data_IF_083750111179
#
_entry.id   IF_083750111179
#
_cell.length_a   1.000
_cell.length_b   1.000
_cell.length_c   1.000
_cell.angle_alpha   90.00
_cell.angle_beta   90.00
_cell.angle_gamma   90.00
#
_symmetry.space_group_name_H-M   'P 1'
#
loop_
_entity.id
_entity.type
_entity.pdbx_description
1 polymer ?
#
# COMPACT_ATOMS: atom_id res chain seq x y z
N UNK A 1 11.57 22.10 -0.91
CA UNK A 1 11.50 21.20 -1.16
C UNK A 1 11.73 19.99 -0.63
N UNK A 2 13.26 20.20 -0.07
CA UNK A 2 14.19 19.03 0.68
C UNK A 2 13.25 18.26 2.05
N UNK A 3 12.52 18.99 2.71
CA UNK A 3 11.81 18.22 3.99
C UNK A 3 10.32 17.04 3.46
N UNK A 4 9.96 17.13 2.41
CA UNK A 4 8.62 16.71 1.93
C UNK A 4 8.80 15.27 1.03
N UNK A 5 9.96 14.84 0.54
CA UNK A 5 10.35 14.17 -0.31
C UNK A 5 11.09 12.87 0.83
N UNK A 6 11.71 13.64 2.23
CA UNK A 6 12.04 13.05 2.75
C UNK A 6 11.16 12.17 3.72
N UNK A 7 10.30 12.42 3.58
CA UNK A 7 8.80 11.65 4.51
C UNK A 7 7.87 10.98 3.40
N UNK A 8 8.33 10.69 2.29
CA UNK A 8 7.72 10.07 1.43
C UNK A 8 8.62 8.74 0.83
N UNK A 9 9.44 9.14 1.30
CA UNK A 9 10.84 8.15 1.54
C UNK A 9 11.17 7.38 2.50
N UNK A 10 10.73 7.85 3.65
CA UNK A 10 11.03 6.96 4.93
C UNK A 10 9.54 6.35 5.00
N UNK A 11 8.25 6.79 4.29
CA UNK A 11 7.41 6.25 4.12
C UNK A 11 7.38 4.91 3.26
N UNK A 12 8.01 5.27 1.92
CA UNK A 12 8.71 4.11 1.29
C UNK A 12 9.37 2.62 1.94
N UNK A 13 10.10 2.98 2.13
CA UNK A 13 10.90 2.60 3.34
C UNK A 13 10.47 1.25 4.31
N UNK A 14 9.53 2.16 4.87
CA UNK A 14 9.06 1.31 6.05
C UNK A 14 7.60 0.42 5.50
N UNK A 15 7.47 0.57 4.37
CA UNK A 15 6.79 -0.14 3.43
C UNK A 15 7.21 -1.53 2.77
N UNK A 16 8.52 -1.37 2.31
CA UNK A 16 9.81 -2.23 1.94
C UNK A 16 9.80 -3.02 3.17
N UNK A 17 10.17 -2.50 4.30
CA UNK A 17 10.56 -2.87 5.54
C UNK A 17 9.14 -3.97 5.99
N UNK A 18 8.10 -3.22 6.02
CA UNK A 18 6.77 -4.38 6.03
C UNK A 18 6.87 -5.96 4.77
N UNK A 19 7.27 -5.09 3.64
CA UNK A 19 6.66 -6.35 2.39
C UNK A 19 7.75 -7.48 2.81
N UNK A 20 9.18 -7.02 3.14
CA UNK A 20 9.77 -7.87 3.45
C UNK A 20 9.65 -9.51 4.85
N UNK A 21 9.48 -8.41 5.50
CA UNK A 21 8.79 -8.80 7.17
C UNK A 21 7.73 -9.71 6.61
N UNK A 22 6.53 -9.49 5.97
CA UNK A 22 5.44 -10.24 4.72
C UNK A 22 6.18 -11.34 4.30
N UNK A 23 7.22 -11.43 3.49
CA UNK A 23 7.56 -12.42 3.06
C UNK A 23 8.35 -13.64 4.14
N UNK A 24 9.02 -13.07 5.21
CA UNK A 24 9.77 -13.45 5.89
C UNK A 24 8.68 -14.09 7.30
N UNK A 25 7.85 -13.93 7.79
CA UNK A 25 7.04 -14.40 8.54
C UNK A 25 5.80 -15.17 8.10
N UNK A 26 5.21 -15.32 7.21
CA UNK A 26 4.63 -15.72 6.74
C UNK A 26 4.15 -17.25 6.37
N UNK A 27 6.10 -17.45 5.59
CA UNK A 27 6.41 -19.13 5.78
C UNK A 27 6.67 -19.65 6.75
N UNK A 28 6.87 -19.33 8.18
CA UNK A 28 7.37 -20.52 9.51
C UNK A 28 5.55 -20.24 10.16
N UNK A 29 5.09 -18.95 9.94
CA UNK A 29 3.87 -18.84 10.95
C UNK A 29 2.65 -18.83 10.18
N UNK A 30 1.94 -19.61 9.80
CA UNK A 30 0.65 -20.03 8.46
C UNK A 30 0.01 -18.69 9.60
N UNK A 31 -0.34 -19.13 10.57
CA UNK A 31 -1.43 -18.01 11.74
C UNK A 31 -1.34 -16.66 11.61
N UNK A 32 0.30 -16.34 11.68
CA UNK A 32 0.77 -14.94 11.75
C UNK A 32 0.55 -13.99 11.26
N UNK A 33 0.18 -14.41 9.91
CA UNK A 33 0.71 -13.78 8.42
C UNK A 33 -0.79 -13.03 8.38
N UNK A 34 -1.69 -12.98 8.45
CA UNK A 34 -3.06 -12.52 8.25
C UNK A 34 -3.31 -10.83 9.30
N UNK A 35 -2.41 -10.59 9.39
CA UNK A 35 -1.86 -9.35 9.50
C UNK A 35 -2.26 -8.19 8.40
N UNK A 36 -1.71 -8.74 7.05
CA UNK A 36 -1.68 -8.30 6.12
C UNK A 36 -3.01 -8.34 4.91
N UNK A 37 -3.58 -9.25 5.38
CA UNK A 37 -5.37 -9.86 5.04
C UNK A 37 -6.17 -8.83 5.44
N UNK A 38 -6.17 -9.21 6.58
CA UNK A 38 -7.29 -8.12 8.03
C UNK A 38 -7.56 -6.92 7.35
N UNK A 39 -6.74 -5.77 6.81
CA UNK A 39 -7.59 -4.62 6.01
C UNK A 39 -8.44 -5.00 4.90
N UNK A 40 -7.88 -5.59 4.01
CA UNK A 40 -8.77 -6.54 3.37
C UNK A 40 -10.11 -7.16 3.46
N UNK A 41 -10.14 -7.79 4.49
CA UNK A 41 -11.13 -8.79 5.23
C UNK A 41 -11.83 -7.82 5.82
N UNK A 42 -11.97 -6.53 6.25
CA UNK A 42 -12.60 -5.37 6.56
C UNK A 42 -13.18 -4.67 4.88
N UNK A 43 -14.51 -5.39 4.73
CA UNK A 43 -15.19 -4.84 3.57
C UNK A 43 -15.35 -3.45 3.26
N UNK A 44 -15.99 -2.86 4.53
CA UNK A 44 -15.51 -1.42 4.95
C UNK A 44 -14.33 -0.47 3.86
N UNK A 45 -13.31 -1.32 4.55
CA UNK A 45 -11.95 -1.10 4.62
C UNK A 45 -11.36 -0.97 3.06
N UNK A 46 -11.73 -2.25 2.26
CA UNK A 46 -11.33 -2.72 1.06
C UNK A 46 -12.11 -2.12 0.06
N UNK A 47 -13.08 -1.50 0.50
CA UNK A 47 -14.02 -0.51 -0.44
C UNK A 47 -13.11 1.16 -0.51
N UNK A 48 -13.02 1.61 0.58
CA UNK A 48 -12.20 3.25 0.88
C UNK A 48 -10.29 2.82 0.67
N UNK A 49 -9.56 1.44 0.55
CA UNK A 49 -8.60 1.48 -0.30
C UNK A 49 -8.58 1.23 -1.72
N UNK A 50 -9.63 0.61 -2.44
CA UNK A 50 -9.55 1.04 -3.87
C UNK A 50 -9.94 2.53 -4.17
N UNK A 51 -11.10 2.85 -3.81
CA UNK A 51 -11.43 4.27 -3.99
C UNK A 51 -10.59 4.88 -4.02
N UNK A 52 -9.34 4.96 -2.37
CA UNK A 52 -8.40 5.82 -2.61
C UNK A 52 -7.25 5.55 -3.88
N UNK A 53 -7.13 4.23 -3.94
CA UNK A 53 -6.04 3.98 -4.75
C UNK A 53 -6.55 4.78 -6.65
N UNK A 54 -7.18 4.28 -7.14
CA UNK A 54 -8.49 5.01 -8.23
C UNK A 54 -7.95 6.63 -8.01
N UNK A 55 -8.52 7.16 -7.36
CA UNK A 55 -8.72 8.56 -6.94
C UNK A 55 -7.04 8.96 -7.04
N UNK A 56 -6.10 8.07 -6.03
CA UNK A 56 -4.94 8.63 -6.58
C UNK A 56 -4.36 8.45 -7.63
N UNK A 57 -4.39 7.29 -8.13
CA UNK A 57 -3.87 7.27 -9.72
C UNK A 57 -4.34 8.36 -10.98
N UNK A 58 -5.60 8.85 -10.65
CA UNK A 58 -6.65 9.71 -11.21
C UNK A 58 -5.89 10.71 -11.38
N UNK A 59 -5.74 11.37 -10.45
CA UNK A 59 -5.01 12.66 -9.90
C UNK A 59 -3.82 12.75 -10.44
N UNK A 60 -2.33 12.27 -10.08
CA UNK A 60 -1.18 11.93 -10.58
C UNK A 60 -1.49 11.89 -12.09
N UNK A 61 -2.45 11.22 -13.35
CA UNK A 61 -2.55 11.21 -14.43
C UNK A 61 -2.77 12.52 -14.48
N UNK A 62 -3.84 12.99 -14.15
CA UNK A 62 -4.61 14.26 -14.47
C UNK A 62 -3.56 15.70 -13.92
N UNK A 63 -2.91 15.58 -13.18
CA UNK A 63 -1.73 16.75 -12.63
C UNK A 63 -1.18 17.35 -14.01
N UNK A 64 -0.03 16.81 -14.74
CA UNK A 64 0.64 17.12 -16.13
C UNK A 64 -0.40 18.13 -17.34
N UNK A 65 -2.04 17.75 -17.13
CA UNK A 65 -2.55 18.65 -17.96
C UNK A 65 -3.50 19.53 -17.16
N UNK A 66 -3.60 19.21 -15.51
CA UNK A 66 -4.41 20.26 -14.98
C UNK A 66 -3.27 20.96 -13.86
N UNK A 67 -2.16 21.96 -14.42
CA UNK A 67 -1.61 22.24 -12.77
C UNK A 67 -2.28 22.37 -12.26
N UNK A 68 -3.13 23.36 -11.90
CA UNK A 68 -4.09 24.10 -10.97
C UNK A 68 -4.35 22.78 -9.69
N UNK A 69 -4.15 21.43 -10.37
CA UNK A 69 -5.01 20.39 -9.34
C UNK A 69 -3.32 19.58 -8.22
N UNK A 70 -2.27 20.72 -8.56
CA UNK A 70 -1.27 20.42 -7.58
C UNK A 70 -1.53 19.94 -6.41
N UNK A 71 -2.59 20.37 -5.31
CA UNK A 71 -2.84 20.68 -4.14
C UNK A 71 -3.20 19.12 -3.32
N UNK A 72 -3.89 18.59 -4.43
CA UNK A 72 -4.05 17.04 -4.13
C UNK A 72 -2.87 16.35 -4.38
N UNK A 73 -1.35 16.45 -4.98
CA UNK A 73 -0.73 15.84 -5.77
C UNK A 73 0.20 15.05 -4.35
N UNK A 74 0.43 15.78 -3.23
CA UNK A 74 0.88 15.00 -2.14
C UNK A 74 -0.12 14.08 -1.16
N UNK A 75 -1.64 14.20 -1.43
CA UNK A 75 -2.29 12.74 -0.82
C UNK A 75 -2.25 11.74 -1.60
N UNK A 76 -2.05 12.27 -3.48
CA UNK A 76 -2.09 11.32 -4.00
C UNK A 76 -1.17 10.24 -4.05
N UNK A 77 0.26 11.21 -4.04
CA UNK A 77 1.93 10.33 -3.47
C UNK A 77 1.51 9.24 -2.58
N UNK A 78 0.57 9.67 -1.24
CA UNK A 78 0.81 9.25 0.13
C UNK A 78 0.27 8.20 -0.08
N UNK A 79 -1.35 8.10 -0.91
CA UNK A 79 -2.08 7.39 -1.29
C UNK A 79 -2.17 6.02 -2.36
N UNK A 80 -1.25 6.46 -3.48
CA UNK A 80 -0.58 5.23 -3.84
C UNK A 80 0.60 4.30 -3.47
N UNK A 81 1.28 4.86 -2.61
CA UNK A 81 2.16 4.58 -1.78
C UNK A 81 1.85 3.65 -0.95
N UNK A 82 0.77 3.93 -0.28
CA UNK A 82 -0.11 3.08 0.71
C UNK A 82 -0.50 1.84 0.20
N UNK A 83 -1.49 2.36 -0.73
CA UNK A 83 -1.95 1.02 -1.67
C UNK A 83 -1.01 -0.04 -2.26
N UNK A 84 0.05 0.33 -2.76
CA UNK A 84 0.96 -0.44 -3.47
C UNK A 84 1.94 -0.98 -2.40
N UNK A 85 1.53 -0.41 -1.38
CA UNK A 85 2.77 -1.18 -0.31
C UNK A 85 1.74 -2.42 0.18
N UNK A 86 0.70 -2.03 0.76
CA UNK A 86 -0.33 -2.84 1.28
C UNK A 86 -0.61 -4.20 -0.09
N UNK A 87 -0.58 -3.79 -1.09
CA UNK A 87 -0.96 -5.17 -1.99
C UNK A 87 0.78 -5.73 -2.41
N UNK A 88 1.68 -5.20 -2.31
CA UNK A 88 3.43 -5.99 -2.11
C UNK A 88 3.29 -6.86 -0.75
N UNK A 89 3.02 -6.14 0.43
CA UNK A 89 2.78 -6.91 1.83
C UNK A 89 2.02 -8.43 0.88
N UNK A 90 1.01 -8.06 0.52
CA UNK A 90 -0.27 -9.55 0.17
C UNK A 90 0.62 -10.24 -0.86
N UNK A 91 1.18 -9.70 -1.91
CA UNK A 91 1.91 -10.32 -2.80
C UNK A 91 3.40 -10.96 -2.31
N UNK A 92 3.78 -10.58 -1.25
CA UNK A 92 5.14 -10.95 -0.87
C UNK A 92 4.72 -12.34 0.19
N UNK A 93 3.40 -12.27 1.02
CA UNK A 93 2.92 -13.67 1.53
C UNK A 93 2.10 -14.64 0.62
N UNK A 94 2.05 -14.05 -0.52
CA UNK A 94 1.75 -15.07 -1.21
C UNK A 94 2.44 -15.67 -1.84
N UNK A 95 3.50 -14.93 -2.38
CA UNK A 95 4.67 -15.88 -2.80
C UNK A 95 5.87 -16.52 -1.67
N UNK A 96 5.22 -16.56 -0.81
CA UNK A 96 6.24 -17.53 0.48
C UNK A 96 5.12 -18.78 0.89
N UNK A 97 3.73 -18.64 1.00
CA UNK A 97 3.10 -19.53 0.92
C UNK A 97 1.73 -19.85 0.43
N UNK A 98 1.77 -19.55 -0.67
CA UNK A 98 0.73 -19.59 -1.34
C UNK A 98 -0.19 -18.77 -1.00
N UNK A 99 -1.73 -19.37 -1.07
CA UNK A 99 -3.21 -18.76 -0.31
C UNK A 99 -3.06 -19.17 1.00
N UNK A 100 -3.15 -17.68 2.01
CA UNK A 100 -2.86 -17.90 2.98
C UNK A 100 -4.58 -18.21 3.51
N UNK A 101 -4.87 -19.27 3.82
CA UNK A 101 -5.96 -19.19 4.39
C UNK A 101 -6.86 -18.54 6.06
N UNK A 102 -6.92 -17.39 5.74
CA UNK A 102 -6.85 -16.74 7.11
C UNK A 102 -8.30 -16.93 7.73
N UNK A 103 -9.03 -17.69 7.22
CA UNK A 103 -10.51 -18.33 7.90
C UNK A 103 -10.14 -19.70 7.43
#
# INVERSE_FOLDING_TARGET
MGRLATAEWAHIAVWLALVLAAYATAGPYTFASCWIVLPLLMWPLKLILMLLAALSLIVLVTVPFRPRATGYVRASVHGTILTLGLAGCFFAAYASVGSVSCL
#
